data_IF_616236245221
#
_entry.id   IF_616236245221
#
_cell.length_a   1.000
_cell.length_b   1.000
_cell.length_c   1.000
_cell.angle_alpha   90.00
_cell.angle_beta   90.00
_cell.angle_gamma   90.00
#
_symmetry.space_group_name_H-M   'P 1'
#
loop_
_entity.id
_entity.type
_entity.pdbx_description
1 polymer ?
#
# COMPACT_ATOMS: atom_id res chain seq x y z
N UNK A 1 30.27 44.90 -17.97
CA UNK A 1 30.21 43.29 -17.89
C UNK A 1 31.57 43.14 -17.05
N UNK A 2 32.59 43.54 -16.84
CA UNK A 2 33.61 43.29 -16.10
C UNK A 2 33.35 43.16 -14.46
N UNK A 3 32.78 44.23 -14.44
CA UNK A 3 31.93 44.13 -12.72
C UNK A 3 31.47 43.11 -11.98
N UNK A 4 30.60 42.74 -13.05
CA UNK A 4 29.70 41.81 -12.39
C UNK A 4 30.53 40.21 -12.36
N UNK A 5 31.79 39.75 -12.75
CA UNK A 5 32.41 38.65 -13.37
C UNK A 5 33.74 38.92 -11.38
N UNK A 6 34.08 40.19 -11.21
CA UNK A 6 34.50 40.23 -10.15
C UNK A 6 33.90 39.98 -8.64
N UNK A 7 32.85 40.44 -8.91
CA UNK A 7 32.03 39.97 -7.52
C UNK A 7 31.43 38.43 -7.58
N UNK A 8 31.50 37.73 -8.52
CA UNK A 8 31.44 36.31 -8.79
C UNK A 8 32.75 35.47 -8.08
N UNK A 9 33.44 36.35 -7.96
CA UNK A 9 34.94 35.04 -7.62
C UNK A 9 35.03 35.64 -5.81
N UNK A 10 33.91 35.95 -5.07
CA UNK A 10 33.83 35.98 -3.64
C UNK A 10 33.21 34.95 -3.35
N UNK A 11 34.15 34.03 -2.28
CA UNK A 11 32.90 32.81 -1.87
C UNK A 11 31.63 33.38 -1.11
N UNK A 12 31.61 34.28 -0.27
CA UNK A 12 30.55 34.75 0.40
C UNK A 12 29.29 35.35 -0.60
N UNK A 13 29.29 35.58 -1.67
CA UNK A 13 28.54 35.94 -2.71
C UNK A 13 27.83 34.82 -3.21
N UNK A 14 29.13 33.84 -3.72
CA UNK A 14 28.40 32.67 -4.19
C UNK A 14 27.32 31.95 -3.41
N UNK A 15 27.64 31.88 -1.96
CA UNK A 15 26.69 31.43 -0.69
C UNK A 15 25.75 32.46 -0.77
N UNK A 16 25.92 33.49 -0.79
CA UNK A 16 24.29 34.05 -0.57
C UNK A 16 23.66 33.85 -1.59
N UNK A 17 24.04 33.90 -3.09
CA UNK A 17 23.09 33.74 -4.10
C UNK A 17 22.33 32.17 -3.78
N UNK A 18 23.57 31.01 -3.69
CA UNK A 18 22.85 29.88 -3.40
C UNK A 18 21.53 29.67 -2.54
N UNK A 19 22.12 30.60 -1.15
CA UNK A 19 20.87 30.88 0.07
C UNK A 19 19.50 31.50 -0.65
N UNK A 20 19.38 32.69 -1.26
CA UNK A 20 18.67 32.99 -1.87
C UNK A 20 17.99 32.36 -2.94
N UNK A 21 18.71 31.60 -4.09
CA UNK A 21 18.04 30.66 -4.19
C UNK A 21 17.34 29.08 -4.14
N UNK A 22 17.91 28.66 -3.17
CA UNK A 22 16.83 27.86 -2.45
C UNK A 22 15.58 28.49 -1.85
N UNK A 23 15.96 29.60 -0.67
CA UNK A 23 14.77 30.29 0.04
C UNK A 23 13.59 30.84 -1.39
N UNK A 24 13.58 31.15 -2.34
CA UNK A 24 13.03 31.10 -3.52
C UNK A 24 12.58 29.70 -4.12
N UNK A 25 12.89 28.78 -4.11
CA UNK A 25 12.51 27.54 -4.60
C UNK A 25 11.68 27.14 -3.34
N UNK A 26 11.63 27.44 -1.81
CA UNK A 26 10.85 26.34 -0.96
C UNK A 26 9.76 27.56 -0.90
N UNK A 27 9.72 29.09 -1.07
CA UNK A 27 8.55 29.92 -1.22
C UNK A 27 7.98 29.62 -1.92
N UNK A 28 7.82 29.41 -3.19
CA UNK A 28 7.49 28.71 -4.43
C UNK A 28 7.04 27.38 -4.19
N UNK A 29 7.47 26.33 -3.96
CA UNK A 29 7.37 25.31 -3.52
C UNK A 29 5.93 25.29 -2.37
N UNK A 30 6.18 25.96 -1.04
CA UNK A 30 5.28 26.27 -0.33
C UNK A 30 4.28 27.24 -0.53
N UNK A 31 3.87 27.95 -1.69
CA UNK A 31 2.83 28.28 -2.12
C UNK A 31 2.41 27.61 -3.28
N UNK A 32 2.80 26.56 -4.02
CA UNK A 32 2.30 25.87 -4.73
C UNK A 32 1.63 24.39 -4.21
N UNK A 33 2.40 24.14 -2.72
CA UNK A 33 1.90 23.52 -1.65
C UNK A 33 0.73 23.79 -1.07
N UNK A 34 0.35 25.00 -1.00
CA UNK A 34 -0.59 25.59 -0.07
C UNK A 34 -2.28 25.57 -0.85
N UNK A 35 -1.96 25.13 -1.78
CA UNK A 35 -3.45 25.04 -2.69
C UNK A 35 -4.31 23.74 -2.64
N UNK A 36 -3.21 22.29 -1.97
CA UNK A 36 -3.89 21.11 -1.40
C UNK A 36 -4.67 21.13 -0.60
N UNK A 37 -4.97 21.96 0.04
CA UNK A 37 -6.39 22.09 1.26
C UNK A 37 -7.23 21.01 0.56
N UNK A 38 -6.57 19.89 1.07
CA UNK A 38 -7.85 18.86 1.08
C UNK A 38 -9.52 19.51 2.11
N UNK A 39 -10.11 19.44 0.92
CA UNK A 39 -11.55 19.56 1.50
C UNK A 39 -11.88 18.16 1.75
N UNK A 40 -11.60 17.93 3.70
CA UNK A 40 -12.12 16.51 3.68
C UNK A 40 -13.59 16.43 3.51
N UNK A 41 -14.15 15.53 2.86
CA UNK A 41 -15.12 15.64 3.24
C UNK A 41 -15.80 14.64 4.35
N UNK A 42 -16.05 15.61 4.95
CA UNK A 42 -16.35 14.80 6.82
C UNK A 42 -17.70 14.17 6.32
N UNK A 43 -17.46 12.64 6.64
CA UNK A 43 -18.69 11.76 6.85
C UNK A 43 -19.24 12.55 8.27
N UNK A 44 -20.74 12.69 8.20
CA UNK A 44 -21.74 12.97 8.93
C UNK A 44 -21.40 13.20 10.52
N UNK A 45 -21.38 13.56 11.23
CA UNK A 45 -20.77 13.77 12.47
C UNK A 45 -21.60 13.01 13.17
N UNK A 46 -20.39 11.93 13.80
CA UNK A 46 -21.57 10.45 14.97
C UNK A 46 -22.19 11.18 15.91
N UNK A 47 -23.37 10.20 16.00
CA UNK A 47 -23.80 11.17 17.13
C UNK A 47 -23.57 10.36 18.17
N UNK A 48 -23.92 11.46 19.51
CA UNK A 48 -23.05 11.34 20.83
C UNK A 48 -23.79 9.53 21.11
N UNK A 49 -24.78 9.04 20.72
CA UNK A 49 -25.60 7.81 21.45
C UNK A 49 -24.38 6.69 20.88
N UNK A 50 -24.16 6.89 19.42
CA UNK A 50 -22.78 5.92 18.60
C UNK A 50 -21.09 6.41 19.38
N UNK A 51 -21.49 7.26 20.06
CA UNK A 51 -19.55 7.24 20.60
C UNK A 51 -20.19 6.69 21.77
N UNK A 52 -21.45 6.48 22.91
CA UNK A 52 -21.81 6.30 23.88
C UNK A 52 -21.66 4.56 23.74
N UNK A 53 -22.91 4.38 22.68
CA UNK A 53 -22.58 2.59 22.87
C UNK A 53 -21.29 2.27 22.17
N UNK A 54 -20.24 3.43 21.48
CA UNK A 54 -18.98 2.62 21.12
C UNK A 54 -17.69 2.33 22.33
N UNK A 55 -18.37 3.51 22.86
CA UNK A 55 -17.65 3.45 24.51
C UNK A 55 -17.86 2.13 25.36
N UNK A 56 -19.35 1.62 25.69
CA UNK A 56 -19.36 0.75 26.42
C UNK A 56 -18.67 -0.63 25.77
N UNK A 57 -19.40 -0.61 24.16
CA UNK A 57 -18.10 -2.04 23.28
C UNK A 57 -16.76 -2.00 23.52
N UNK A 58 -16.38 -0.91 23.70
CA UNK A 58 -15.24 -1.00 23.72
C UNK A 58 -14.46 -1.07 25.07
N UNK A 59 -15.14 -1.18 26.27
CA UNK A 59 -14.81 -0.59 27.26
C UNK A 59 -14.77 -2.44 27.90
N UNK A 60 -15.85 -3.19 26.87
CA UNK A 60 -15.75 -4.73 27.52
C UNK A 60 -15.18 -5.27 26.65
N UNK A 61 -14.50 -5.01 25.25
CA UNK A 61 -13.33 -5.89 24.59
C UNK A 61 -12.44 -5.34 24.28
N UNK A 62 -11.83 -4.20 24.15
CA UNK A 62 -10.65 -3.30 23.93
C UNK A 62 -9.86 -2.91 25.04
N UNK A 63 -10.67 -2.34 26.13
CA UNK A 63 -9.91 -1.89 27.33
C UNK A 63 -8.86 -2.57 28.00
N UNK A 64 -8.89 -3.97 28.05
CA UNK A 64 -8.12 -4.89 28.52
C UNK A 64 -7.00 -4.78 28.11
N UNK A 65 -6.69 -4.49 27.04
CA UNK A 65 -5.23 -4.58 26.20
C UNK A 65 -4.91 -3.32 25.79
N UNK A 66 -6.17 -2.34 24.91
CA UNK A 66 -5.74 -0.79 24.85
C UNK A 66 -5.69 0.31 25.90
N UNK A 67 -6.14 0.34 27.43
CA UNK A 67 -5.92 0.67 28.66
C UNK A 67 -7.91 1.32 28.53
N UNK A 68 -8.33 1.87 29.88
CA UNK A 68 -9.87 2.04 29.60
C UNK A 68 -9.64 3.38 28.50
N UNK A 69 -9.04 4.76 28.66
CA UNK A 69 -8.79 5.81 28.12
C UNK A 69 -8.23 5.71 26.62
N UNK A 70 -8.01 4.55 25.82
CA UNK A 70 -7.05 4.12 24.84
C UNK A 70 -5.85 4.32 25.03
N UNK A 71 -5.24 4.91 26.20
CA UNK A 71 -4.11 5.41 26.07
C UNK A 71 -3.05 4.67 26.01
N UNK A 72 -3.71 2.97 25.43
CA UNK A 72 -2.09 2.24 25.54
C UNK A 72 -1.56 0.84 27.11
N UNK A 73 -0.92 0.09 26.54
CA UNK A 73 -0.50 -0.72 27.34
C UNK A 73 0.88 -1.23 27.11
N UNK A 74 1.63 -1.78 28.08
CA UNK A 74 2.45 -2.49 27.43
C UNK A 74 2.32 -4.05 26.48
N UNK A 75 0.90 -4.13 26.39
CA UNK A 75 -0.05 -5.14 25.45
C UNK A 75 -0.17 -5.08 24.52
N UNK A 76 -0.52 -3.24 24.29
CA UNK A 76 -1.48 -2.68 22.73
C UNK A 76 -1.16 -1.10 22.99
N UNK A 77 -0.97 -0.94 21.35
CA UNK A 77 -1.04 0.75 21.57
C UNK A 77 -1.84 1.35 22.08
N UNK A 78 -1.29 2.67 21.91
CA UNK A 78 -2.50 3.81 22.06
C UNK A 78 -2.97 4.01 21.03
N UNK A 79 -4.69 4.19 21.12
CA UNK A 79 -5.84 4.38 19.85
C UNK A 79 -6.14 6.09 20.55
N UNK A 80 -5.27 6.87 20.82
CA UNK A 80 -5.51 8.36 20.93
C UNK A 80 -5.23 8.99 19.61
N UNK A 81 -6.12 9.37 19.02
CA UNK A 81 -5.14 10.27 17.65
C UNK A 81 -5.23 9.19 16.31
N UNK A 82 -5.47 7.53 16.64
CA UNK A 82 -5.64 6.33 15.50
C UNK A 82 -6.41 7.05 14.32
N UNK A 83 -7.53 7.44 15.11
CA UNK A 83 -8.62 7.74 13.84
C UNK A 83 -9.69 6.82 13.67
N UNK A 84 -11.10 6.87 13.10
CA UNK A 84 -11.72 5.47 12.62
C UNK A 84 -11.50 4.67 11.39
N UNK A 85 -10.63 5.15 10.54
CA UNK A 85 -9.70 4.53 9.47
C UNK A 85 -9.56 3.51 9.99
N UNK A 86 -8.26 3.33 11.16
CA UNK A 86 -7.94 2.25 11.01
C UNK A 86 -8.28 1.43 12.28
N UNK A 87 -9.29 2.05 13.30
CA UNK A 87 -9.69 0.99 13.56
C UNK A 87 -11.17 0.40 12.80
N UNK A 88 -11.72 1.02 11.72
CA UNK A 88 -12.48 0.06 10.76
C UNK A 88 -11.59 -0.71 9.78
N UNK A 89 -10.62 -0.69 10.04
CA UNK A 89 -9.81 -1.56 9.16
C UNK A 89 -9.28 -2.91 10.08
N UNK A 90 -8.98 -2.57 10.93
CA UNK A 90 -8.03 -3.41 11.93
C UNK A 90 -9.67 -4.16 12.31
N UNK A 91 -10.86 -4.37 12.76
CA UNK A 91 -12.08 -4.71 13.17
C UNK A 91 -13.18 -5.81 12.13
N UNK A 92 -12.91 -4.32 10.71
CA UNK A 92 -13.60 -5.63 9.18
C UNK A 92 -12.86 -6.24 8.57
N UNK A 93 -11.28 -6.45 8.85
CA UNK A 93 -10.53 -7.25 8.59
C UNK A 93 -10.42 -8.69 9.44
N UNK A 94 -11.27 -8.46 10.38
CA UNK A 94 -11.03 -9.57 11.85
C UNK A 94 -9.82 -9.43 12.64
N UNK A 95 -9.00 -8.42 12.75
CA UNK A 95 -7.75 -8.25 12.86
C UNK A 95 -7.59 -8.14 14.54
N UNK A 96 -8.75 -7.23 14.35
CA UNK A 96 -9.06 -6.78 16.13
C UNK A 96 -10.88 -7.57 16.60
N UNK A 97 -10.62 -8.14 17.42
CA UNK A 97 -9.86 -8.10 18.48
C UNK A 97 -9.00 -9.22 18.29
N UNK A 98 -7.40 -9.00 19.05
CA UNK A 98 -6.30 -9.67 18.67
C UNK A 98 -6.58 -11.22 19.08
N UNK A 99 -5.70 -12.51 18.80
CA UNK A 99 -5.81 -14.03 19.76
C UNK A 99 -4.88 -13.64 20.48
N UNK A 100 -3.66 -13.01 20.06
CA UNK A 100 -2.92 -12.79 21.41
C UNK A 100 -2.04 -11.77 20.66
N UNK A 101 -0.92 -11.26 21.97
CA UNK A 101 -0.24 -10.12 22.01
C UNK A 101 0.92 -10.34 20.49
N UNK A 102 1.31 -9.22 19.83
CA UNK A 102 2.11 -9.62 18.72
C UNK A 102 2.26 -8.28 17.86
N UNK A 103 3.14 -8.53 16.70
CA UNK A 103 3.78 -7.29 16.32
C UNK A 103 2.86 -7.13 14.90
N UNK A 104 1.91 -8.40 14.81
CA UNK A 104 1.50 -8.62 13.04
C UNK A 104 -0.30 -9.54 13.84
N UNK A 105 -1.28 -8.81 13.08
CA UNK A 105 -2.36 -9.63 13.31
C UNK A 105 -2.99 -9.83 11.79
N UNK A 106 -3.08 -11.60 11.60
CA UNK A 106 -3.62 -12.10 10.88
C UNK A 106 -5.23 -11.63 10.48
N UNK A 107 -5.57 -11.53 9.06
CA UNK A 107 -6.43 -11.56 8.80
C UNK A 107 -7.51 -12.67 9.67
N UNK A 108 -8.71 -12.15 10.21
CA UNK A 108 -9.50 -13.63 10.71
C UNK A 108 -11.31 -13.42 10.43
N UNK A 109 -12.08 -14.11 11.72
CA UNK A 109 -13.58 -13.96 10.83
C UNK A 109 -13.39 -12.71 11.83
N UNK A 110 -14.46 -11.56 11.64
CA UNK A 110 -14.71 -10.32 12.09
C UNK A 110 -15.70 -11.09 13.07
N UNK A 111 -15.95 -9.71 14.17
CA UNK A 111 -16.67 -10.73 15.38
C UNK A 111 -17.55 -9.42 15.77
N UNK A 112 -17.93 -8.27 15.21
CA UNK A 112 -18.79 -7.81 15.37
C UNK A 112 -19.38 -7.05 14.20
N UNK A 113 -20.66 -6.66 14.14
CA UNK A 113 -21.39 -6.08 13.10
C UNK A 113 -20.94 -5.04 12.72
N UNK A 114 -21.31 -4.63 10.95
CA UNK A 114 -20.63 -3.71 11.13
C UNK A 114 -21.19 -2.45 11.56
N UNK A 115 -22.22 -1.86 11.77
CA UNK A 115 -22.75 -1.28 12.74
C UNK A 115 -21.74 -0.57 14.23
N UNK A 116 -21.80 -1.91 14.72
CA UNK A 116 -20.94 -2.03 15.95
C UNK A 116 -19.71 -1.60 16.15
N UNK A 117 -18.89 -2.03 14.41
CA UNK A 117 -17.14 -1.49 14.01
C UNK A 117 -17.52 -0.21 13.86
N UNK A 118 -18.36 0.98 13.62
CA UNK A 118 -18.89 2.24 13.13
C UNK A 118 -18.91 2.24 14.54
N UNK A 119 -19.68 2.32 15.10
CA UNK A 119 -19.72 2.60 16.49
C UNK A 119 -18.23 3.31 17.57
N UNK A 120 -17.80 1.87 17.65
CA UNK A 120 -16.62 1.77 18.01
C UNK A 120 -15.11 2.65 17.54
N UNK A 121 -15.21 2.34 16.30
CA UNK A 121 -14.55 3.87 15.52
C UNK A 121 -14.90 5.42 15.77
N UNK A 122 -16.16 5.44 15.90
CA UNK A 122 -17.13 6.98 16.32
C UNK A 122 -16.06 7.36 17.76
N UNK A 123 -16.00 6.35 18.70
CA UNK A 123 -15.49 6.60 20.07
C UNK A 123 -14.13 7.13 19.82
N UNK A 124 -13.38 5.75 19.47
CA UNK A 124 -11.75 6.05 19.02
C UNK A 124 -11.62 7.33 18.32
N UNK A 125 -11.95 7.82 17.50
CA UNK A 125 -11.98 9.12 16.76
C UNK A 125 -12.44 10.45 17.64
N UNK A 126 -13.41 9.89 18.12
CA UNK A 126 -13.58 10.93 19.02
C UNK A 126 -12.28 11.53 20.35
N UNK A 127 -11.37 10.22 20.90
CA UNK A 127 -10.84 10.69 21.31
C UNK A 127 -9.08 11.67 21.10
N UNK A 128 -9.54 11.78 19.85
CA UNK A 128 -8.13 12.41 19.01
C UNK A 128 -8.33 12.99 17.74
N UNK A 129 -9.19 12.33 17.19
CA UNK A 129 -9.27 12.40 15.86
C UNK A 129 -8.35 11.78 14.65
N UNK A 130 -7.79 11.79 14.20
CA UNK A 130 -7.08 11.02 12.86
C UNK A 130 -7.70 10.85 11.68
N UNK A 131 -7.31 9.94 10.80
CA UNK A 131 -7.89 9.36 9.65
C UNK A 131 -9.63 9.19 9.32
N UNK A 132 -10.60 9.61 8.78
CA UNK A 132 -12.04 9.05 8.60
C UNK A 132 -12.31 8.22 7.95
N UNK A 133 -13.14 7.19 8.31
CA UNK A 133 -13.76 6.14 7.29
C UNK A 133 -13.96 6.64 5.91
N UNK A 134 -13.23 6.62 4.88
CA UNK A 134 -13.47 7.29 3.08
C UNK A 134 -15.09 6.95 3.21
N UNK A 135 -15.75 7.90 2.52
CA UNK A 135 -16.76 7.59 1.67
C UNK A 135 -17.18 7.08 0.90
N UNK A 136 -18.58 6.94 0.28
CA UNK A 136 -18.53 5.53 -0.57
C UNK A 136 -18.28 6.28 -1.99
N UNK A 137 -18.51 7.76 -2.03
CA UNK A 137 -17.44 8.20 -3.22
C UNK A 137 -16.42 8.35 -3.63
N UNK A 138 -15.47 7.88 -2.35
CA UNK A 138 -13.80 8.54 -2.21
C UNK A 138 -13.73 6.84 -2.89
N UNK A 139 -14.35 5.83 -2.22
CA UNK A 139 -13.86 4.13 -2.96
C UNK A 139 -14.52 3.72 -4.54
N UNK A 140 -15.39 4.61 -4.75
CA UNK A 140 -15.68 4.31 -5.76
C UNK A 140 -15.34 4.25 -6.97
N UNK A 141 -15.22 3.06 -7.63
CA UNK A 141 -14.33 2.66 -9.15
C UNK A 141 -15.25 3.50 -10.63
N UNK A 142 -16.27 4.07 -10.03
CA UNK A 142 -16.88 4.72 -11.30
C UNK A 142 -15.98 6.21 -12.28
N UNK A 143 -15.86 5.85 -13.13
CA UNK A 143 -14.77 6.84 -14.08
C UNK A 143 -13.32 7.00 -13.66
N UNK A 144 -12.94 6.03 -12.34
CA UNK A 144 -11.48 6.06 -12.27
C UNK A 144 -10.45 5.31 -13.64
N UNK A 145 -9.54 6.07 -13.42
CA UNK A 145 -8.43 5.19 -14.68
C UNK A 145 -7.95 4.36 -13.90
N UNK A 146 -8.35 2.72 -14.51
CA UNK A 146 -7.66 1.77 -14.22
C UNK A 146 -5.81 1.49 -14.87
N UNK A 147 -5.76 2.43 -15.76
CA UNK A 147 -4.60 2.49 -16.50
C UNK A 147 -3.26 3.42 -15.92
N UNK A 148 -3.77 4.41 -15.25
CA UNK A 148 -2.74 5.19 -14.12
C UNK A 148 -3.24 4.34 -12.64
N UNK A 149 -4.34 3.62 -12.36
CA UNK A 149 -4.17 3.15 -11.11
C UNK A 149 -3.04 1.56 -10.88
N UNK A 150 -2.83 1.21 -12.51
CA UNK A 150 -1.74 -0.30 -12.24
C UNK A 150 -0.81 0.77 -12.52
N UNK A 151 0.02 1.66 -13.20
CA UNK A 151 1.04 2.16 -12.87
C UNK A 151 1.56 3.00 -11.67
N UNK A 152 0.50 3.20 -11.05
CA UNK A 152 0.71 3.84 -9.15
C UNK A 152 0.77 2.55 -8.62
N UNK A 153 -0.14 1.50 -8.46
CA UNK A 153 0.35 -0.22 -7.76
C UNK A 153 1.50 0.08 -8.17
N UNK A 154 2.27 -0.19 -9.76
CA UNK A 154 3.63 -1.00 -9.81
C UNK A 154 4.44 0.17 -9.17
N UNK A 155 4.22 0.96 -9.08
CA UNK A 155 5.28 2.29 -8.48
C UNK A 155 5.25 1.98 -6.94
N UNK A 156 4.29 2.03 -6.37
CA UNK A 156 4.08 2.08 -4.92
C UNK A 156 3.76 0.70 -3.73
N UNK A 157 3.12 -0.65 -4.47
CA UNK A 157 2.35 -1.61 -4.11
C UNK A 157 3.20 -2.76 -4.29
N UNK A 158 3.41 -2.67 -5.79
CA UNK A 158 3.63 -4.11 -6.36
C UNK A 158 5.28 -5.00 -5.33
N UNK A 159 6.09 -3.85 -4.99
CA UNK A 159 7.13 -4.61 -4.21
C UNK A 159 6.85 -5.18 -3.19
N UNK A 160 5.82 -5.00 -2.63
CA UNK A 160 5.33 -5.53 -1.30
C UNK A 160 4.45 -6.33 -1.30
N UNK A 161 3.71 -6.26 -2.12
CA UNK A 161 1.96 -6.86 -2.87
C UNK A 161 2.02 -7.96 -4.07
N UNK A 162 2.99 -8.10 -4.67
CA UNK A 162 2.55 -8.16 -6.70
C UNK A 162 2.26 -7.58 -7.17
N UNK A 163 2.36 -8.40 -8.27
CA UNK A 163 2.12 -7.73 -9.23
C UNK A 163 0.90 -7.65 -9.30
N UNK A 164 -0.66 -8.75 -9.20
CA UNK A 164 -1.46 -8.59 -8.96
C UNK A 164 -2.33 -8.41 -7.60
N UNK A 165 -2.00 -8.40 -6.63
CA UNK A 165 -2.21 -7.77 -5.22
C UNK A 165 -2.23 -9.40 -4.06
N UNK A 166 -1.67 -10.44 -5.10
CA UNK A 166 -1.75 -11.98 -4.48
C UNK A 166 -1.15 -11.99 -3.22
N UNK A 167 0.21 -10.98 -2.80
CA UNK A 167 0.83 -11.61 -1.83
C UNK A 167 2.22 -11.27 -2.13
N UNK A 168 3.12 -10.91 -1.13
CA UNK A 168 4.68 -10.81 -0.99
C UNK A 168 5.20 -10.98 0.20
N UNK A 169 6.29 -11.23 -0.09
CA UNK A 169 7.31 -11.58 1.12
C UNK A 169 8.11 -10.46 1.68
N UNK A 170 8.04 -10.06 2.67
CA UNK A 170 8.91 -8.87 3.47
C UNK A 170 10.04 -9.58 4.38
N UNK A 171 10.82 -8.60 4.84
CA UNK A 171 11.81 -9.19 5.66
C UNK A 171 11.65 -9.50 6.70
N UNK A 172 12.57 -10.63 7.60
CA UNK A 172 12.29 -11.37 8.63
C UNK A 172 11.00 -11.98 9.04
N UNK A 173 10.74 -12.50 7.47
CA UNK A 173 9.65 -13.77 7.84
C UNK A 173 8.25 -13.13 7.42
N UNK A 174 8.26 -11.91 7.52
CA UNK A 174 6.20 -10.93 7.47
C UNK A 174 6.32 -10.93 5.70
N UNK A 175 4.97 -11.50 5.43
CA UNK A 175 4.70 -10.93 4.32
C UNK A 175 3.39 -9.67 4.38
N UNK A 176 3.26 -9.33 3.21
CA UNK A 176 2.40 -8.97 2.66
C UNK A 176 1.12 -9.35 2.45
N UNK A 177 -0.09 -9.54 3.01
CA UNK A 177 -1.67 -10.55 2.57
C UNK A 177 -1.91 -10.12 1.48
N UNK A 178 -2.37 -11.44 0.92
CA UNK A 178 -3.36 -10.84 -0.46
C UNK A 178 -4.52 -9.81 -0.21
N UNK A 179 -4.48 -9.01 -1.06
CA UNK A 179 -5.91 -7.85 -1.38
C UNK A 179 -7.00 -8.45 -2.04
N UNK A 180 -6.94 -9.39 -2.21
CA UNK A 180 -7.97 -10.38 -3.23
C UNK A 180 -9.47 -10.41 -2.67
N UNK A 181 -9.52 -10.33 -1.33
CA UNK A 181 -10.75 -10.36 -0.09
C UNK A 181 -10.91 -8.90 0.42
N UNK A 182 -10.24 -8.03 0.12
CA UNK A 182 -10.33 -6.89 0.72
C UNK A 182 -11.46 -5.90 -0.30
N UNK A 183 -12.54 -5.36 0.83
CA UNK A 183 -13.16 -4.02 -0.23
C UNK A 183 -12.20 -3.04 -0.40
N UNK A 184 -13.11 -2.15 -1.41
CA UNK A 184 -12.34 -0.81 -1.67
C UNK A 184 -12.63 -0.18 -0.82
N UNK A 185 -13.18 0.15 0.47
CA UNK A 185 -12.90 0.75 1.47
C UNK A 185 -12.17 0.52 2.75
N UNK A 186 -12.01 -1.65 2.65
CA UNK A 186 -10.72 -1.55 3.16
C UNK A 186 -9.50 -1.54 2.85
N UNK A 187 -9.09 -1.14 1.56
CA UNK A 187 -7.67 -1.37 0.70
C UNK A 187 -7.25 0.78 0.93
N UNK A 188 -8.79 1.61 0.68
CA UNK A 188 -8.49 3.05 1.08
C UNK A 188 -7.98 2.96 2.53
N UNK A 189 -8.85 2.51 3.58
CA UNK A 189 -8.52 3.20 4.92
C UNK A 189 -6.99 2.15 5.28
N UNK A 190 -6.37 0.95 4.39
CA UNK A 190 -5.24 0.70 4.78
C UNK A 190 -4.23 1.69 4.01
N UNK A 191 -4.24 2.21 3.18
CA UNK A 191 -3.60 3.17 2.70
C UNK A 191 -3.21 4.06 3.62
N UNK A 192 -4.81 5.20 3.95
CA UNK A 192 -4.49 6.13 4.90
C UNK A 192 -3.82 6.06 6.02
N UNK A 193 -3.91 4.96 6.65
CA UNK A 193 -3.32 4.32 8.50
C UNK A 193 -2.22 3.58 8.32
N UNK A 194 -1.54 2.89 7.57
CA UNK A 194 -0.41 2.22 6.80
C UNK A 194 -0.16 0.81 8.39
N UNK A 195 -1.43 -0.32 8.27
CA UNK A 195 -1.07 -0.99 9.05
C UNK A 195 0.15 -1.56 9.23
N UNK A 196 0.68 -2.29 10.68
CA UNK A 196 1.63 -2.86 11.00
C UNK A 196 2.75 -2.36 10.14
N UNK A 197 3.49 -2.96 8.85
CA UNK A 197 4.48 -2.49 8.16
C UNK A 197 4.24 -1.77 6.89
N UNK A 198 3.41 -1.45 7.11
CA UNK A 198 2.41 -0.67 5.39
C UNK A 198 3.06 0.75 5.47
N UNK A 199 3.60 1.15 4.56
CA UNK A 199 3.78 2.70 4.85
C UNK A 199 2.17 3.32 4.82
N UNK A 200 1.91 4.75 5.42
CA UNK A 200 1.04 5.92 4.98
C UNK A 200 1.15 6.36 3.77
N UNK A 201 0.03 5.96 3.32
CA UNK A 201 0.04 6.97 2.08
C UNK A 201 -1.02 8.26 2.34
N UNK A 202 -0.76 9.24 2.81
CA UNK A 202 -1.48 10.74 2.83
C UNK A 202 -2.34 10.81 1.60
N UNK A 203 -3.03 12.03 2.10
CA UNK A 203 -3.30 12.87 0.61
C UNK A 203 -2.71 13.19 0.01
N UNK A 204 -1.63 13.93 0.94
CA UNK A 204 -0.08 14.34 0.03
C UNK A 204 0.55 13.49 -1.00
N UNK A 205 0.57 12.81 -0.59
CA UNK A 205 1.25 11.50 -1.36
C UNK A 205 0.78 10.83 -2.60
N UNK A 206 -0.59 10.46 -2.22
CA UNK A 206 -1.47 9.91 -3.23
C UNK A 206 -2.57 10.52 -3.25
N UNK A 207 -3.25 11.60 -4.00
CA UNK A 207 -4.27 11.85 -3.98
C UNK A 207 -5.98 11.12 -3.58
N UNK A 208 -6.69 11.02 -3.50
CA UNK A 208 -7.76 10.95 -3.29
C UNK A 208 -8.08 10.22 -4.59
N UNK A 209 -7.88 10.46 -5.71
CA UNK A 209 -8.25 9.69 -7.18
C UNK A 209 -7.28 9.12 -7.53
N UNK A 210 -6.00 9.01 -7.09
CA UNK A 210 -5.07 8.23 -7.36
C UNK A 210 -5.61 6.93 -6.41
N UNK A 211 -5.73 7.13 -5.51
CA UNK A 211 -5.98 6.03 -4.95
C UNK A 211 -7.51 5.48 -4.98
N UNK A 212 -8.42 5.96 -5.58
CA UNK A 212 -9.40 5.64 -6.63
C UNK A 212 -9.45 4.24 -7.81
N UNK A 213 -7.67 4.96 -8.58
CA UNK A 213 -7.26 4.80 -9.38
C UNK A 213 -6.75 3.50 -9.21
N UNK A 214 -5.99 3.28 -8.13
CA UNK A 214 -5.19 2.01 -7.36
C UNK A 214 -6.60 1.05 -7.22
N UNK A 215 -7.05 1.28 -6.61
CA UNK A 215 -8.50 0.79 -5.91
C UNK A 215 -9.57 -0.04 -7.28
N UNK A 216 -9.32 0.61 -8.16
CA UNK A 216 -10.15 0.47 -9.40
C UNK A 216 -9.16 -0.59 -10.20
N UNK A 217 -7.88 -0.96 -10.29
CA UNK A 217 -6.91 -1.53 -10.75
C UNK A 217 -7.09 -3.10 -9.86
N UNK A 218 -6.66 -2.64 -8.83
CA UNK A 218 -7.20 -3.86 -7.96
C UNK A 218 -8.25 -4.62 -8.17
N UNK A 219 -9.51 -3.72 -8.25
CA UNK A 219 -10.69 -4.75 -8.38
C UNK A 219 -11.00 -5.50 -9.78
N UNK A 220 -10.54 -4.74 -10.70
CA UNK A 220 -10.48 -5.39 -12.07
C UNK A 220 -9.48 -6.58 -12.54
N UNK A 221 -8.30 -6.52 -11.51
CA UNK A 221 -7.79 -7.66 -11.96
C UNK A 221 -7.78 -8.98 -10.79
N UNK A 222 -8.60 -8.47 -9.95
CA UNK A 222 -9.81 -9.66 -9.66
C UNK A 222 -10.38 -10.72 -10.66
N UNK A 223 -11.65 -9.96 -11.37
CA UNK A 223 -12.46 -10.21 -11.80
C UNK A 223 -11.94 -10.44 -13.34
N UNK A 224 -10.82 -10.12 -14.00
CA UNK A 224 -10.23 -10.60 -14.93
C UNK A 224 -9.79 -11.90 -15.46
N UNK A 225 -10.58 -12.58 -16.31
CA UNK A 225 -10.55 -13.61 -16.93
C UNK A 225 -9.13 -13.62 -17.30
N UNK A 226 -8.41 -15.18 -16.57
CA UNK A 226 -7.30 -15.53 -17.38
C UNK A 226 -7.42 -16.06 -18.77
N UNK A 227 -6.57 -15.02 -19.58
CA UNK A 227 -6.66 -15.71 -21.35
C UNK A 227 -6.31 -16.67 -21.94
N UNK A 228 -5.65 -17.68 -20.56
CA UNK A 228 -5.20 -18.79 -21.12
C UNK A 228 -3.52 -18.96 -20.44
N UNK A 229 -3.26 -20.38 -20.78
CA UNK A 229 -1.77 -20.55 -20.32
C UNK A 229 -1.48 -21.08 -18.72
N UNK A 230 -0.66 -21.40 -18.59
CA UNK A 230 0.16 -21.53 -17.04
C UNK A 230 0.04 -19.69 -15.86
N UNK A 231 -0.92 -19.35 -15.28
CA UNK A 231 -0.78 -18.21 -14.80
C UNK A 231 -0.06 -17.79 -13.68
N UNK A 232 0.77 -18.84 -13.48
CA UNK A 232 2.16 -18.86 -12.65
C UNK A 232 1.94 -18.34 -11.31
N UNK A 233 0.67 -18.23 -10.99
CA UNK A 233 -0.29 -17.80 -9.64
C UNK A 233 -0.15 -16.29 -9.49
N UNK A 234 -0.10 -15.53 -10.79
CA UNK A 234 -0.14 -14.24 -11.16
C UNK A 234 1.20 -13.31 -10.61
N UNK A 235 2.40 -13.96 -10.04
CA UNK A 235 3.05 -13.26 -9.36
C UNK A 235 4.10 -12.26 -10.33
N UNK A 236 3.79 -12.22 -11.88
CA UNK A 236 4.37 -11.38 -12.25
C UNK A 236 5.25 -11.88 -13.73
N UNK A 237 5.34 -10.70 -14.15
CA UNK A 237 6.79 -11.11 -15.50
C UNK A 237 8.06 -12.18 -15.27
N UNK A 238 8.22 -11.99 -13.50
CA UNK A 238 9.82 -12.63 -13.36
C UNK A 238 9.31 -14.24 -13.36
N UNK A 239 8.27 -14.78 -13.08
CA UNK A 239 7.90 -16.24 -13.22
C UNK A 239 7.72 -16.18 -14.30
N UNK A 240 7.25 -15.98 -15.13
CA UNK A 240 7.12 -16.02 -16.81
C UNK A 240 8.06 -15.66 -17.56
N UNK A 241 9.27 -15.13 -16.74
CA UNK A 241 10.36 -14.46 -17.93
C UNK A 241 11.55 -15.93 -17.74
N UNK A 242 11.30 -16.32 -16.05
CA UNK A 242 12.12 -17.49 -16.07
C UNK A 242 11.58 -18.91 -16.57
N UNK A 243 10.50 -18.83 -16.66
CA UNK A 243 10.18 -20.42 -17.53
C UNK A 243 10.36 -20.11 -18.91
N UNK A 244 10.30 -19.04 -19.62
CA UNK A 244 10.66 -18.86 -20.74
C UNK A 244 12.46 -19.12 -21.24
N UNK A 245 13.15 -18.34 -20.15
CA UNK A 245 14.43 -18.61 -20.15
C UNK A 245 14.53 -20.18 -19.88
N UNK A 246 14.82 -20.65 -18.86
CA UNK A 246 14.76 -21.66 -18.55
C UNK A 246 14.32 -22.85 -20.00
N UNK A 247 13.17 -22.99 -20.58
CA UNK A 247 12.99 -23.85 -21.29
C UNK A 247 13.67 -23.32 -22.64
N UNK A 248 13.65 -21.97 -22.73
CA UNK A 248 14.11 -21.49 -24.23
C UNK A 248 15.59 -22.21 -24.54
N UNK A 249 16.58 -21.27 -23.39
CA UNK A 249 17.91 -21.89 -23.27
C UNK A 249 18.19 -23.33 -23.00
N UNK A 250 17.04 -24.06 -22.40
CA UNK A 250 17.21 -25.63 -22.34
C UNK A 250 17.15 -26.30 -23.32
N UNK A 251 16.22 -25.83 -24.53
CA UNK A 251 15.60 -26.09 -25.97
C UNK A 251 17.11 -25.84 -26.63
N UNK A 252 17.55 -25.17 -26.31
CA UNK A 252 18.42 -24.14 -27.44
C UNK A 252 19.76 -25.19 -27.48
N UNK A 253 20.32 -25.34 -25.67
CA UNK A 253 21.15 -26.08 -25.94
C UNK A 253 21.46 -28.00 -26.03
N UNK A 254 19.58 -28.73 -25.70
CA UNK A 254 19.60 -29.52 -26.56
C UNK A 254 19.92 -29.74 -28.18
N UNK A 255 19.69 -28.56 -28.84
CA UNK A 255 20.02 -28.25 -30.44
C UNK A 255 20.54 -28.31 -30.40
N UNK A 256 21.63 -27.65 -29.95
CA UNK A 256 23.48 -27.52 -29.94
C UNK A 256 23.98 -28.44 -29.81
N UNK A 257 23.45 -29.92 -28.39
CA UNK A 257 24.05 -31.04 -28.33
C UNK A 257 23.57 -31.96 -30.02
N UNK A 258 22.23 -32.05 -29.89
CA UNK A 258 22.29 -32.90 -31.16
C UNK A 258 22.90 -32.75 -32.73
N UNK A 259 23.19 -31.24 -32.55
CA UNK A 259 23.86 -30.67 -33.72
C UNK A 259 25.67 -31.32 -33.71
N UNK A 260 25.81 -30.96 -32.65
CA UNK A 260 27.05 -31.68 -32.29
C UNK A 260 27.49 -33.07 -32.52
N UNK A 261 26.49 -33.60 -31.85
CA UNK A 261 26.14 -35.11 -31.82
C UNK A 261 26.31 -35.99 -33.17
N UNK A 262 25.82 -35.04 -34.10
CA UNK A 262 25.64 -36.29 -35.88
C UNK A 262 26.93 -35.69 -36.25
N UNK A 263 27.71 -34.57 -36.04
CA UNK A 263 28.91 -34.30 -36.58
C UNK A 263 30.15 -35.67 -36.23
N UNK A 264 29.98 -36.49 -35.20
CA UNK A 264 30.68 -37.40 -34.85
C UNK A 264 30.75 -38.81 -34.83
N UNK A 265 30.20 -38.66 -36.48
CA UNK A 265 30.34 -40.15 -37.53
C UNK A 265 32.29 -40.21 -36.72
N UNK A 266 32.34 -41.78 -36.36
CA UNK A 266 33.39 -42.29 -36.47
C UNK A 266 34.15 -42.19 -38.03
N UNK A 267 35.16 -41.38 -38.75
CA UNK A 267 36.12 -42.10 -39.71
C UNK A 267 36.00 -43.73 -39.46
N UNK A 268 35.95 -44.76 -40.75
CA UNK A 268 36.31 -45.60 -40.40
C UNK A 268 37.96 -45.51 -40.54
N UNK A 269 38.29 -45.97 -39.15
CA UNK A 269 39.95 -46.47 -39.22
C UNK A 269 39.91 -47.73 -40.24
N UNK A 270 40.70 -47.81 -40.61
CA UNK A 270 41.55 -49.04 -41.13
C UNK A 270 40.63 -49.38 -43.06
N UNK A 271 42.10 -48.96 -43.67
CA UNK A 271 42.43 -50.23 -44.53
C UNK A 271 43.97 -49.44 -44.83
N UNK A 272 45.20 -50.27 -44.39
CA UNK A 272 46.35 -50.86 -44.86
C UNK A 272 45.95 -51.95 -45.49
#
# INVERSE_FOLDING_TARGET
>A
VSWINARRRRPVAGYAALLLGLVVVALLYGSLTRQGGTAQASAPPASQQDITVGKDLFDATCSSCHGLDAQGTSQAPSLVGAGAAAVYFQMSTGRMPAKEVGAENNRGPVKFTEQQIYQIADYVASLGGGPAIPTAEQVSTEGADTALGSNLFMANCSQCHGFAGDSGALTYGKFAPPMTQSTPTQIYTAMLTGPEAMPVFSDGSLSPSAKRDIIAYITETRVEPNPGGFSLGRIGPVTEGLVIWLGGLGFLVIIALWITAKRRDPRPTGME
#
